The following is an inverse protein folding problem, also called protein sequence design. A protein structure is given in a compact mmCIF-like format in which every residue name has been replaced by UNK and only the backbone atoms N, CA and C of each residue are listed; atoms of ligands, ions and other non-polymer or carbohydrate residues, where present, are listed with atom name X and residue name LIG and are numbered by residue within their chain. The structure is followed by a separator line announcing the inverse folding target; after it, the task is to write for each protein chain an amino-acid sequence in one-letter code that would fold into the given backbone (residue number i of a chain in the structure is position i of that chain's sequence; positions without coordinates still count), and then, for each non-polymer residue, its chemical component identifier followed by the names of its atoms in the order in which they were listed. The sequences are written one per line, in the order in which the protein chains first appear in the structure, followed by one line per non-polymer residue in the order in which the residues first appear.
data_IF_806327590992
#
_entry.id   IF_806327590992
#
_cell.length_a   1.000
_cell.length_b   1.000
_cell.length_c   1.000
_cell.angle_alpha   90.00
_cell.angle_beta   90.00
_cell.angle_gamma   90.00
#
_symmetry.space_group_name_H-M   'P 1'
#
loop_
_entity.id
_entity.type
_entity.pdbx_description
1 polymer ?
#
# COMPACT_ATOMS: atom_id res chain seq x y z
N UNK A 1 8.48 -3.89 26.68
CA UNK A 1 7.95 -3.00 25.55
C UNK A 1 7.45 -3.90 24.52
N UNK A 2 6.03 -4.32 24.22
CA UNK A 2 5.78 -5.25 23.46
C UNK A 2 6.22 -4.83 22.38
N UNK A 3 6.21 -5.97 21.33
CA UNK A 3 6.67 -5.58 19.83
C UNK A 3 6.41 -6.88 18.93
N UNK A 4 5.26 -6.69 17.90
CA UNK A 4 4.62 -7.72 17.75
C UNK A 4 5.36 -8.56 16.57
N UNK A 5 6.40 -7.92 16.11
CA UNK A 5 7.81 -8.78 15.48
C UNK A 5 8.23 -10.01 15.94
N UNK A 6 8.53 -9.55 17.22
CA UNK A 6 9.61 -10.09 18.50
C UNK A 6 8.56 -11.13 18.76
N UNK A 7 7.41 -10.91 19.15
CA UNK A 7 6.08 -11.79 19.65
C UNK A 7 5.62 -12.90 18.89
N UNK A 8 6.05 -12.89 17.47
CA UNK A 8 5.24 -13.74 16.60
C UNK A 8 6.73 -14.68 15.71
N UNK A 9 6.69 -15.58 16.78
CA UNK A 9 7.96 -17.15 16.40
C UNK A 9 7.85 -17.23 14.72
N UNK A 10 7.32 -17.46 14.31
CA UNK A 10 6.99 -17.83 12.85
C UNK A 10 7.85 -17.13 11.58
N UNK A 11 7.89 -15.91 12.25
CA UNK A 11 8.54 -14.76 11.24
C UNK A 11 9.70 -15.17 11.23
N UNK A 12 10.63 -15.80 12.11
CA UNK A 12 12.13 -16.06 12.06
C UNK A 12 12.19 -16.89 11.32
N UNK A 13 11.57 -18.12 11.16
CA UNK A 13 11.29 -19.24 10.68
C UNK A 13 11.14 -19.05 9.18
N UNK A 14 10.39 -17.91 8.76
CA UNK A 14 10.00 -17.71 7.11
C UNK A 14 11.24 -17.09 6.61
N UNK A 15 11.83 -16.08 7.41
CA UNK A 15 13.05 -15.30 6.97
C UNK A 15 14.50 -16.16 6.82
N UNK A 16 14.43 -17.06 7.55
CA UNK A 16 15.67 -17.72 7.44
C UNK A 16 15.56 -19.09 6.20
N UNK A 17 13.94 -18.91 5.68
CA UNK A 17 13.59 -20.81 5.09
C UNK A 17 14.80 -20.52 3.72
N UNK A 18 15.44 -21.36 2.99
CA UNK A 18 16.29 -21.69 1.86
C UNK A 18 15.24 -21.01 0.75
N UNK A 19 14.24 -21.20 0.74
CA UNK A 19 13.45 -20.82 -0.39
C UNK A 19 13.41 -19.32 -0.75
N UNK A 20 13.65 -18.64 0.68
CA UNK A 20 13.69 -17.20 0.72
C UNK A 20 14.91 -16.64 0.44
N UNK A 21 15.98 -17.11 0.44
CA UNK A 21 16.99 -16.79 -0.11
C UNK A 21 17.51 -16.57 -1.52
N UNK A 22 16.85 -17.44 -2.41
CA UNK A 22 16.49 -17.21 -4.02
C UNK A 22 15.47 -16.35 -4.50
N UNK A 23 14.57 -16.04 -3.65
CA UNK A 23 13.35 -15.19 -3.81
C UNK A 23 14.07 -13.40 -3.35
N UNK A 24 15.25 -13.74 -2.50
CA UNK A 24 15.78 -12.04 -1.96
C UNK A 24 17.20 -12.25 -3.14
N UNK A 25 17.73 -13.02 -3.73
CA UNK A 25 18.48 -12.72 -4.87
C UNK A 25 17.55 -12.58 -6.04
N UNK A 26 17.08 -12.68 -6.00
CA UNK A 26 15.58 -12.59 -7.39
C UNK A 26 15.72 -10.88 -7.16
N UNK A 27 15.00 -10.39 -6.03
CA UNK A 27 14.65 -9.17 -6.24
C UNK A 27 15.31 -8.33 -5.57
N UNK A 28 16.53 -8.60 -5.10
CA UNK A 28 17.93 -7.47 -5.05
C UNK A 28 18.63 -7.66 -6.13
N UNK A 29 18.17 -8.33 -7.63
CA UNK A 29 18.88 -8.67 -8.76
C UNK A 29 20.40 -9.18 -8.92
N UNK A 30 20.53 -9.89 -7.85
CA UNK A 30 21.46 -10.43 -6.75
C UNK A 30 22.55 -9.09 -6.42
N UNK A 31 21.82 -8.31 -5.89
CA UNK A 31 22.59 -7.23 -5.14
C UNK A 31 23.64 -6.09 -5.65
N UNK A 32 23.10 -5.87 -7.22
CA UNK A 32 23.52 -5.43 -8.23
C UNK A 32 23.63 -3.85 -7.49
N UNK A 33 22.24 -3.22 -7.19
CA UNK A 33 22.01 -1.55 -6.88
C UNK A 33 22.75 -1.00 -5.56
N UNK A 34 23.01 -2.40 -4.93
CA UNK A 34 24.33 -1.86 -3.84
C UNK A 34 25.41 -0.75 -4.33
N UNK A 35 25.71 -0.46 -5.78
CA UNK A 35 26.63 0.06 -6.28
C UNK A 35 25.82 1.78 -6.62
N UNK A 36 24.69 1.66 -6.65
CA UNK A 36 23.63 2.74 -6.93
C UNK A 36 22.80 3.25 -5.51
N UNK A 37 23.07 2.40 -4.97
CA UNK A 37 21.94 3.06 -3.50
C UNK A 37 22.85 2.66 -1.77
N UNK A 38 22.95 3.89 -1.73
CA UNK A 38 23.54 3.61 -0.50
C UNK A 38 22.62 2.56 0.69
N UNK A 39 21.52 2.85 0.52
CA UNK A 39 21.02 1.25 1.68
C UNK A 39 20.36 0.37 0.72
N UNK A 40 21.14 -0.23 -0.06
CA UNK A 40 20.50 -1.31 -1.03
C UNK A 40 21.82 -2.53 0.21
N UNK A 41 21.45 -3.23 0.25
CA UNK A 41 21.98 -4.89 0.41
C UNK A 41 22.83 -4.90 0.16
N UNK A 42 24.27 -5.46 0.67
CA UNK A 42 25.86 -5.70 -0.29
C UNK A 42 25.69 -7.32 -0.12
N UNK A 43 24.64 -8.42 0.29
CA UNK A 43 24.33 -9.36 0.23
C UNK A 43 23.42 -10.19 1.13
N UNK A 44 23.00 -11.64 0.93
CA UNK A 44 22.18 -11.68 1.30
C UNK A 44 21.82 -11.71 3.15
N UNK A 45 23.37 -11.76 3.73
CA UNK A 45 23.19 -11.45 4.94
C UNK A 45 22.58 -10.40 5.80
N UNK A 46 23.24 -9.27 4.74
CA UNK A 46 22.90 -7.73 4.60
C UNK A 46 21.12 -7.50 4.93
N UNK A 47 20.78 -8.07 3.84
CA UNK A 47 19.14 -7.84 3.49
C UNK A 47 18.37 -9.04 4.26
N UNK A 48 18.80 -9.86 4.96
CA UNK A 48 17.85 -10.69 6.21
C UNK A 48 18.62 -9.25 7.74
N UNK A 49 18.72 -8.85 7.83
CA UNK A 49 19.25 -8.10 8.57
C UNK A 49 18.54 -6.54 8.39
N UNK A 50 18.33 -6.33 7.09
CA UNK A 50 17.96 -5.11 6.94
C UNK A 50 16.41 -5.17 7.40
N UNK A 51 15.81 -6.43 6.91
CA UNK A 51 14.23 -6.63 6.98
C UNK A 51 13.78 -6.87 8.43
N UNK A 52 14.65 -7.54 9.06
CA UNK A 52 14.56 -7.79 10.20
C UNK A 52 14.27 -6.32 11.17
N UNK A 53 15.47 -5.33 11.14
CA UNK A 53 15.40 -3.89 11.48
C UNK A 53 13.91 -3.44 11.05
N UNK A 54 13.54 -3.42 10.14
CA UNK A 54 12.80 -2.75 9.31
C UNK A 54 11.15 -3.29 10.31
N UNK A 55 11.26 -5.06 9.96
CA UNK A 55 9.89 -5.36 10.95
C UNK A 55 9.77 -5.36 12.19
N UNK A 56 11.28 -5.24 13.10
CA UNK A 56 10.87 -4.70 14.13
C UNK A 56 10.80 -3.29 14.42
N UNK A 57 10.60 -2.21 13.63
CA UNK A 57 10.70 -1.21 13.87
C UNK A 57 8.89 -0.84 13.44
N UNK A 58 8.31 -1.86 12.37
CA UNK A 58 6.71 -1.94 12.25
C UNK A 58 6.28 -3.00 13.68
N UNK A 59 6.71 -3.62 14.47
CA UNK A 59 6.38 -4.22 15.43
C UNK A 59 6.55 -3.35 16.07
N UNK A 60 6.91 -2.52 16.52
CA UNK A 60 7.01 -1.40 17.58
C UNK A 60 5.83 -0.37 17.57
N UNK A 61 5.47 0.33 16.44
CA UNK A 61 4.56 0.76 16.06
C UNK A 61 3.52 0.38 16.10
N UNK A 62 3.52 -0.94 15.43
CA UNK A 62 2.25 -1.45 15.64
C UNK A 62 1.89 -1.88 17.56
N UNK A 63 2.73 -2.19 18.50
CA UNK A 63 2.13 -2.60 19.70
C UNK A 63 1.73 -1.04 20.66
N UNK A 64 2.52 -0.33 20.12
CA UNK A 64 2.95 1.07 21.00
C UNK A 64 2.09 2.65 20.31
N UNK A 65 1.43 2.16 18.65
CA UNK A 65 0.96 3.06 18.33
C UNK A 65 -0.60 3.08 18.01
N UNK A 66 -0.21 1.90 17.05
CA UNK A 66 -1.68 1.40 16.24
C UNK A 66 -2.46 0.77 17.89
N UNK A 67 -2.27 -0.26 18.10
CA UNK A 67 -2.74 -0.94 19.01
C UNK A 67 -3.73 -0.24 20.13
N UNK A 68 -2.78 0.44 20.64
CA UNK A 68 -2.86 1.88 21.75
C UNK A 68 -4.33 2.72 21.27
N UNK A 69 -3.83 2.95 19.70
CA UNK A 69 -4.84 4.33 18.95
C UNK A 69 -6.67 3.08 19.03
N UNK A 70 -6.48 1.88 18.33
CA UNK A 70 -7.35 0.72 18.07
C UNK A 70 -9.08 1.55 18.23
N UNK A 71 -8.91 1.66 19.98
CA UNK A 71 -10.07 1.13 20.37
C UNK A 71 -10.90 3.04 20.22
N UNK A 72 -9.64 3.76 20.40
CA UNK A 72 -9.98 5.65 19.94
C UNK A 72 -10.82 5.66 18.69
N UNK A 73 -10.62 4.99 17.79
CA UNK A 73 -10.58 5.16 16.05
C UNK A 73 -12.07 4.55 16.35
N UNK A 74 -12.10 3.14 16.59
CA UNK A 74 -13.36 2.69 16.58
C UNK A 74 -15.05 3.90 17.21
N UNK A 75 -14.73 4.25 18.36
CA UNK A 75 -15.57 5.10 18.94
C UNK A 75 -15.48 6.61 18.23
N UNK A 76 -14.52 7.57 17.51
CA UNK A 76 -14.59 8.51 16.91
C UNK A 76 -15.03 8.09 15.82
N UNK A 77 -15.20 7.14 14.76
CA UNK A 77 -14.93 6.89 13.43
C UNK A 77 -14.83 7.85 12.66
N UNK A 78 -14.52 7.87 11.44
CA UNK A 78 -14.28 9.07 10.20
C UNK A 78 -15.95 9.18 9.50
N UNK A 79 -15.90 10.67 9.57
CA UNK A 79 -17.26 11.41 9.51
C UNK A 79 -16.78 12.30 7.82
N UNK A 80 -17.99 12.83 7.77
CA UNK A 80 -17.54 13.40 6.30
C UNK A 80 -18.03 15.15 7.03
N UNK A 81 -16.73 16.05 6.35
CA UNK A 81 -16.65 17.90 6.49
C UNK A 81 -16.43 18.36 4.97
N UNK A 82 -17.43 19.07 4.64
CA UNK A 82 -17.38 19.91 3.36
C UNK A 82 -17.20 18.66 2.32
N UNK A 83 -17.82 18.04 1.99
CA UNK A 83 -17.60 16.61 0.67
C UNK A 83 -16.22 16.08 1.25
N UNK A 84 -15.34 16.06 2.19
CA UNK A 84 -14.11 15.24 2.75
C UNK A 84 -14.02 14.53 3.47
N UNK A 85 -13.42 13.32 3.37
CA UNK A 85 -13.46 12.39 4.57
C UNK A 85 -12.18 12.86 5.65
N UNK A 86 -13.01 13.23 7.01
CA UNK A 86 -12.11 13.32 7.99
C UNK A 86 -12.00 11.79 8.60
N UNK A 87 -10.43 11.76 8.77
CA UNK A 87 -10.55 10.56 9.50
C UNK A 87 -10.62 10.51 10.94
N UNK A 88 -10.61 9.19 11.92
CA UNK A 88 -10.25 9.89 13.27
C UNK A 88 -9.04 9.98 13.42
N UNK A 89 -9.00 10.87 14.76
CA UNK A 89 -7.55 11.28 14.89
C UNK A 89 -6.43 10.26 15.17
N UNK A 90 -6.95 8.68 15.55
CA UNK A 90 -5.82 8.06 15.75
C UNK A 90 -5.61 7.21 14.74
N UNK A 91 -6.93 7.11 13.52
CA UNK A 91 -5.66 6.77 12.15
C UNK A 91 -5.03 8.01 11.37
N UNK A 92 -5.32 9.06 11.64
CA UNK A 92 -4.44 9.59 11.30
C UNK A 92 -2.61 9.99 12.17
N UNK A 93 -2.83 9.68 13.30
CA UNK A 93 -1.58 9.35 13.99
C UNK A 93 -0.97 8.06 13.63
N UNK A 94 -1.89 7.32 13.02
CA UNK A 94 -1.11 5.61 12.91
C UNK A 94 -0.32 5.97 11.44
N UNK A 95 -1.06 6.27 10.63
CA UNK A 95 -1.06 6.74 9.05
C UNK A 95 0.67 7.26 9.17
N UNK A 96 0.80 8.33 9.77
CA UNK A 96 1.87 9.30 10.21
C UNK A 96 3.05 8.70 10.32
N UNK A 97 2.98 7.70 11.76
CA UNK A 97 3.77 6.78 12.10
C UNK A 97 4.63 6.02 11.20
N UNK A 98 3.59 5.47 10.76
CA UNK A 98 4.34 4.73 9.19
C UNK A 98 5.06 5.52 8.24
N UNK A 99 4.29 6.54 7.95
CA UNK A 99 4.88 7.41 6.58
C UNK A 99 6.72 8.01 7.41
N UNK A 100 6.57 8.31 8.31
CA UNK A 100 7.68 9.02 8.64
C UNK A 100 8.47 7.94 9.24
N UNK A 101 8.21 6.74 9.18
CA UNK A 101 8.90 5.37 9.18
C UNK A 101 9.67 4.97 7.89
N UNK A 102 9.25 5.40 7.28
CA UNK A 102 9.40 4.88 5.60
C UNK A 102 8.89 3.86 4.99
N UNK A 103 7.64 3.31 5.64
CA UNK A 103 6.72 2.33 5.46
C UNK A 103 5.41 2.27 4.45
N UNK A 104 5.30 3.44 3.87
CA UNK A 104 4.67 3.56 2.71
C UNK A 104 5.38 3.41 1.02
N UNK A 105 5.18 2.47 0.80
CA UNK A 105 5.50 2.31 -0.77
C UNK A 105 6.57 1.58 -0.39
N UNK A 106 6.73 0.84 0.94
CA UNK A 106 8.29 -0.31 1.14
C UNK A 106 7.93 -1.28 0.25
N UNK A 107 7.19 -1.85 -0.88
CA UNK A 107 8.09 -2.87 -1.77
C UNK A 107 8.02 -2.60 -2.89
N UNK A 108 7.84 -0.77 -3.23
CA UNK A 108 8.37 -0.27 -4.33
C UNK A 108 10.15 -0.24 -4.56
N UNK A 109 10.28 -0.58 -5.77
CA UNK A 109 11.68 -0.25 -6.38
C UNK A 109 12.35 0.98 -6.15
N UNK A 110 13.93 1.02 -5.63
CA UNK A 110 14.67 2.39 -4.86
C UNK A 110 14.62 3.22 -6.32
N UNK A 111 14.36 3.14 -7.56
CA UNK A 111 14.30 3.95 -8.35
C UNK A 111 12.82 5.41 -8.37
N UNK A 112 11.67 4.80 -7.44
CA UNK A 112 10.80 5.53 -6.74
C UNK A 112 10.88 5.53 -4.94
N UNK A 113 12.19 5.83 -4.64
CA UNK A 113 12.09 6.23 -3.51
C UNK A 113 11.70 5.01 -2.19
N UNK A 114 11.58 3.59 -3.16
CA UNK A 114 10.74 2.41 -2.27
C UNK A 114 12.46 1.66 -1.57
N UNK A 115 12.03 1.07 -0.45
CA UNK A 115 12.89 -0.19 -0.16
C UNK A 115 13.75 -1.39 -0.56
N UNK A 116 12.91 -1.28 -1.77
CA UNK A 116 12.69 -2.78 -3.07
C UNK A 116 12.16 -4.12 -1.74
N UNK A 117 11.55 -3.86 -0.75
CA UNK A 117 11.37 -5.49 0.37
C UNK A 117 9.87 -6.31 -0.47
N UNK A 118 10.35 -7.61 -0.75
CA UNK A 118 9.89 -8.84 -1.22
C UNK A 118 8.31 -8.98 -0.65
N UNK A 119 7.62 -9.92 -1.41
CA UNK A 119 6.31 -9.53 -0.68
C UNK A 119 6.57 -10.32 0.90
N UNK A 120 7.08 -11.62 0.82
CA UNK A 120 6.77 -12.03 2.59
C UNK A 120 7.45 -10.92 3.41
N UNK A 121 8.04 -9.93 4.21
CA UNK A 121 8.40 -9.42 4.76
C UNK A 121 7.47 -8.24 4.51
N UNK A 122 6.66 -7.75 3.41
CA UNK A 122 5.21 -6.99 3.31
C UNK A 122 4.05 -7.35 3.96
N UNK A 123 4.33 -8.73 3.74
CA UNK A 123 2.89 -9.75 4.15
C UNK A 123 2.79 -9.64 6.23
N UNK A 124 3.84 -9.86 6.61
CA UNK A 124 4.53 -9.86 7.98
C UNK A 124 4.24 -8.28 8.54
N UNK A 125 4.71 -7.74 7.79
CA UNK A 125 4.65 -5.85 8.32
C UNK A 125 2.69 -5.96 8.46
N UNK A 126 1.87 -6.39 7.41
CA UNK A 126 0.84 -6.24 7.04
C UNK A 126 0.08 -6.92 8.34
N UNK A 127 0.50 -8.21 8.66
CA UNK A 127 -0.16 -9.13 9.78
C UNK A 127 -0.16 -8.33 11.02
N UNK A 128 1.07 -7.63 11.09
CA UNK A 128 1.41 -6.99 12.48
C UNK A 128 0.38 -5.81 12.42
N UNK A 129 0.22 -4.98 11.37
CA UNK A 129 -0.85 -4.36 11.19
C UNK A 129 -2.33 -4.47 11.81
N UNK A 130 -2.73 -5.25 11.25
CA UNK A 130 -4.35 -5.99 10.70
C UNK A 130 -4.32 -6.73 12.31
N UNK A 131 -3.33 -7.25 12.86
CA UNK A 131 -3.43 -7.71 14.59
C UNK A 131 -3.33 -6.11 15.27
N UNK A 132 -3.02 -5.05 14.54
CA UNK A 132 -3.24 -3.81 16.36
C UNK A 132 -4.54 -3.17 15.53
N UNK A 133 -4.93 -3.24 14.31
CA UNK A 133 -6.08 -2.93 14.17
C UNK A 133 -6.36 -3.38 12.42
N UNK A 134 -7.38 -4.01 12.45
CA UNK A 134 -7.83 -4.46 11.17
C UNK A 134 -8.35 -3.43 10.48
N UNK A 135 -9.03 -2.33 10.94
CA UNK A 135 -9.65 -1.19 9.85
C UNK A 135 -9.08 -0.30 9.12
N UNK A 136 -7.88 -0.19 10.38
CA UNK A 136 -6.40 0.85 9.64
C UNK A 136 -5.51 -0.15 8.60
N UNK A 137 -5.69 -1.62 9.09
CA UNK A 137 -4.86 -2.21 7.85
C UNK A 137 -4.93 -2.06 6.40
N UNK A 138 -6.63 -1.99 6.54
CA UNK A 138 -7.38 -1.99 5.35
C UNK A 138 -6.91 -0.35 4.86
N UNK A 139 -6.47 0.40 4.75
CA UNK A 139 -6.28 2.17 4.70
C UNK A 139 -4.88 1.81 3.97
N UNK A 140 -4.07 1.64 5.58
CA UNK A 140 -2.62 1.32 4.76
C UNK A 140 -2.16 0.22 3.39
N UNK A 141 -2.70 -0.83 3.71
CA UNK A 141 -2.74 -1.76 2.84
C UNK A 141 -3.48 -1.43 1.11
N UNK A 142 -3.50 -0.30 1.34
CA UNK A 142 -4.06 0.15 -0.22
C UNK A 142 -2.80 0.61 -1.14
N UNK A 143 -1.90 0.93 -0.01
CA UNK A 143 -0.22 1.01 -0.98
C UNK A 143 -0.18 -0.04 -2.38
N UNK A 144 -1.08 -1.49 -1.74
CA UNK A 144 -0.53 -2.11 -3.53
C UNK A 144 -1.02 -1.42 -4.69
N UNK A 145 -1.92 -0.43 -4.89
CA UNK A 145 -2.12 0.29 -6.03
C UNK A 145 -0.81 0.37 -6.59
N UNK A 146 -0.21 0.88 -5.54
CA UNK A 146 1.45 1.16 -6.03
C UNK A 146 1.75 0.13 -7.15
N UNK A 147 1.48 -0.95 -6.69
CA UNK A 147 2.24 -2.20 -7.29
C UNK A 147 1.56 -2.54 -8.43
N UNK A 148 -0.16 -2.47 -8.35
CA UNK A 148 -0.42 -2.24 -9.80
C UNK A 148 -0.21 -1.33 -11.02
N UNK A 149 -0.29 -0.29 -10.30
CA UNK A 149 0.48 0.86 -11.16
C UNK A 149 2.35 0.31 -11.84
N UNK A 150 3.17 -0.27 -11.40
CA UNK A 150 4.37 -0.75 -11.26
C UNK A 150 4.47 -1.35 -12.25
N UNK A 151 3.61 -2.27 -12.21
CA UNK A 151 3.53 -3.69 -13.08
C UNK A 151 2.77 -3.48 -14.70
N UNK A 152 1.80 -2.41 -14.37
CA UNK A 152 0.76 -1.91 -15.76
C UNK A 152 0.87 -0.78 -16.47
N UNK A 153 1.45 0.23 -15.59
CA UNK A 153 1.33 1.59 -15.95
C UNK A 153 2.45 1.82 -16.72
N UNK A 154 2.23 3.25 -17.99
CA UNK A 154 3.20 3.26 -18.39
C UNK A 154 4.07 3.75 -18.11
N UNK A 155 5.81 3.95 -18.48
CA UNK A 155 6.41 5.05 -17.37
C UNK A 155 6.76 5.95 -16.88
N UNK A 156 5.66 7.04 -18.13
CA UNK A 156 5.12 7.96 -17.52
C UNK A 156 3.86 8.20 -16.23
N UNK A 157 2.99 7.39 -16.26
CA UNK A 157 2.19 6.95 -14.55
C UNK A 157 3.06 6.84 -13.57
N UNK A 158 4.29 5.59 -14.03
CA UNK A 158 5.06 5.51 -12.80
C UNK A 158 6.14 6.41 -12.37
N UNK A 159 6.85 7.23 -12.96
CA UNK A 159 6.98 8.27 -12.53
C UNK A 159 6.48 9.54 -12.01
N UNK A 160 5.04 9.59 -12.33
CA UNK A 160 3.88 10.26 -11.67
C UNK A 160 3.99 10.09 -10.36
N UNK A 161 3.27 8.57 -9.95
CA UNK A 161 2.22 8.16 -9.52
C UNK A 161 3.27 7.52 -8.08
N UNK A 162 3.82 6.74 -8.60
CA UNK A 162 5.06 5.75 -7.75
C UNK A 162 5.64 6.58 -7.15
N UNK A 163 6.44 7.73 -7.17
CA UNK A 163 7.26 8.84 -5.66
C UNK A 163 6.18 9.74 -5.10
N UNK A 164 4.89 9.60 -4.86
CA UNK A 164 3.76 10.17 -4.34
C UNK A 164 3.64 9.56 -3.43
N UNK A 165 4.25 8.21 -2.78
CA UNK A 165 3.90 7.53 -1.36
C UNK A 165 4.67 7.24 -0.94
N UNK A 166 6.24 7.29 -1.13
CA UNK A 166 7.40 7.49 -0.37
C UNK A 166 7.75 8.28 0.46
N UNK A 167 7.54 9.60 -0.77
CA UNK A 167 7.64 11.46 -0.77
C UNK A 167 6.44 11.91 -0.13
N UNK A 168 4.96 11.87 -0.74
CA UNK A 168 4.12 12.21 0.23
C UNK A 168 3.09 11.50 1.64
N UNK A 169 3.55 10.10 1.17
CA UNK A 169 2.55 9.62 2.30
C UNK A 169 1.12 9.42 1.17
N UNK A 170 0.95 9.51 0.30
CA UNK A 170 -0.56 9.38 -0.59
C UNK A 170 -0.76 8.38 0.01
N UNK A 171 -2.22 8.32 0.05
CA UNK A 171 -3.02 7.06 0.48
C UNK A 171 -3.86 6.70 -1.25
N UNK A 172 -4.25 5.43 -1.00
CA UNK A 172 -4.71 4.73 -2.34
C UNK A 172 -5.85 4.23 -2.24
N UNK A 173 -6.84 4.35 -3.24
CA UNK A 173 -7.90 3.18 -3.18
C UNK A 173 -8.56 2.33 -4.96
N UNK A 174 -8.84 1.22 -4.25
CA UNK A 174 -9.60 0.59 -5.73
C UNK A 174 -10.98 0.87 -6.00
N UNK A 175 -11.02 1.52 -6.66
CA UNK A 175 -12.64 2.07 -7.22
C UNK A 175 -13.39 0.86 -8.12
N UNK A 176 -13.75 0.15 -7.56
CA UNK A 176 -14.31 -0.99 -8.78
C UNK A 176 -16.31 -1.25 -8.57
N UNK A 177 -16.71 -1.45 -7.47
CA UNK A 177 -17.80 -1.68 -6.93
C UNK A 177 -18.94 -0.54 -7.87
N UNK A 178 -20.07 -0.76 -8.02
CA UNK A 178 -21.42 -0.19 -8.50
C UNK A 178 -22.68 -0.61 -7.72
N UNK A 179 -23.63 0.34 -7.36
CA UNK A 179 -24.60 -0.21 -7.01
C UNK A 179 -25.39 -1.47 -7.11
N UNK A 180 -25.32 -1.85 -8.70
CA UNK A 180 -26.02 -3.00 -9.50
C UNK A 180 -24.98 -3.30 -9.66
N UNK A 181 -23.20 -3.68 -9.28
CA UNK A 181 -22.41 -4.79 -9.90
C UNK A 181 -21.25 -4.84 -8.66
N UNK A 182 -21.65 -5.57 -8.34
CA UNK A 182 -20.18 -6.21 -7.01
C UNK A 182 -19.89 -7.17 -7.45
N UNK A 183 -20.01 -8.77 -7.21
CA UNK A 183 -19.61 -9.78 -7.81
C UNK A 183 -19.12 -10.25 -9.16
N UNK A 184 -20.45 -9.29 -9.67
CA UNK A 184 -20.75 -9.17 -11.14
C UNK A 184 -19.29 -8.18 -11.91
N UNK A 185 -18.32 -7.89 -11.84
CA UNK A 185 -17.55 -6.71 -12.26
C UNK A 185 -17.59 -6.06 -13.94
N UNK A 186 -18.40 -7.31 -14.41
CA UNK A 186 -18.39 -7.08 -15.82
C UNK A 186 -19.55 -6.12 -16.25
N UNK A 187 -20.64 -6.30 -15.49
CA UNK A 187 -21.68 -5.55 -15.35
C UNK A 187 -21.49 -4.09 -14.87
N UNK A 188 -20.39 -3.30 -14.87
CA UNK A 188 -19.95 -2.34 -14.93
C UNK A 188 -20.73 -1.05 -15.52
N UNK A 189 -20.93 -0.08 -15.35
CA UNK A 189 -21.31 1.32 -16.51
C UNK A 189 -20.93 2.40 -16.16
N UNK A 190 -20.18 2.84 -15.08
CA UNK A 190 -19.53 4.17 -15.13
C UNK A 190 -18.82 3.95 -16.60
N UNK A 191 -19.02 5.26 -17.41
CA UNK A 191 -18.80 5.97 -18.32
C UNK A 191 -17.46 6.68 -18.46
N UNK A 192 -16.50 5.90 -19.30
CA UNK A 192 -15.17 6.89 -19.57
C UNK A 192 -15.58 7.57 -20.82
N UNK A 193 -15.83 9.32 -20.82
CA UNK A 193 -15.24 9.42 -22.59
C UNK A 193 -13.80 10.53 -22.20
N UNK A 194 -13.23 10.22 -23.27
CA UNK A 194 -12.26 10.44 -24.03
C UNK A 194 -12.35 12.21 -24.60
N UNK A 195 -11.83 13.27 -23.59
CA UNK A 195 -11.29 14.93 -24.25
C UNK A 195 -10.45 14.80 -24.82
N UNK A 196 -10.35 15.09 -25.85
CA UNK A 196 -9.89 15.32 -26.93
C UNK A 196 -8.54 16.78 -26.58
N UNK A 197 -9.25 17.96 -26.17
CA UNK A 197 -8.71 19.36 -25.87
C UNK A 197 -8.09 19.27 -24.50
N UNK A 198 -8.78 18.46 -23.76
CA UNK A 198 -8.24 18.54 -22.20
C UNK A 198 -7.18 17.29 -22.12
N UNK A 199 -7.26 16.29 -23.03
CA UNK A 199 -6.21 15.22 -23.30
C UNK A 199 -6.15 14.31 -22.23
N UNK A 200 -7.63 14.09 -21.80
CA UNK A 200 -8.13 13.53 -19.89
C UNK A 200 -8.79 12.67 -20.74
N UNK A 201 -9.44 11.70 -19.95
CA UNK A 201 -10.67 10.63 -19.81
C UNK A 201 -11.45 11.50 -18.38
N UNK A 202 -12.95 12.22 -19.18
CA UNK A 202 -14.33 12.45 -18.26
C UNK A 202 -14.67 11.35 -17.68
N UNK A 203 -14.92 11.19 -16.52
CA UNK A 203 -15.68 10.17 -15.65
C UNK A 203 -17.17 10.24 -15.18
N UNK A 204 -18.10 9.35 -15.45
CA UNK A 204 -19.34 9.80 -15.21
C UNK A 204 -20.07 8.55 -14.48
N UNK A 205 -20.71 8.71 -13.52
CA UNK A 205 -21.36 7.03 -12.67
C UNK A 205 -21.06 7.56 -11.18
N UNK A 206 -21.19 6.37 -10.59
CA UNK A 206 -21.05 6.35 -9.15
C UNK A 206 -20.79 4.92 -8.69
N UNK A 207 -19.39 5.11 -7.91
CA UNK A 207 -19.02 3.91 -7.59
C UNK A 207 -19.93 3.75 -5.64
N UNK A 208 -19.70 2.61 -5.47
CA UNK A 208 -20.53 2.40 -3.72
C UNK A 208 -18.98 0.99 -2.69
N UNK A 209 -19.36 1.55 -1.68
CA UNK A 209 -18.32 0.34 -0.88
C UNK A 209 -16.84 0.65 -1.46
N UNK A 210 -16.30 1.49 -1.52
CA UNK A 210 -14.87 2.11 -1.88
C UNK A 210 -14.05 2.28 -0.08
N UNK A 211 -13.67 1.57 -0.50
CA UNK A 211 -12.59 1.53 1.08
C UNK A 211 -11.14 2.93 0.79
N UNK A 212 -11.76 3.49 1.72
CA UNK A 212 -10.92 4.74 1.55
C UNK A 212 -11.11 6.01 0.62
N UNK A 213 -12.22 5.83 -0.08
CA UNK A 213 -12.65 6.55 -1.29
C UNK A 213 -12.60 7.88 -1.81
N UNK A 214 -11.58 8.33 -0.53
CA UNK A 214 -11.47 9.68 -1.01
C UNK A 214 -9.80 9.99 -0.44
N UNK A 215 -9.43 8.96 -1.26
CA UNK A 215 -7.56 9.19 -1.28
C UNK A 215 -7.09 9.56 -2.18
N UNK A 216 -5.73 9.71 -2.13
CA UNK A 216 -4.90 10.58 -2.88
C UNK A 216 -5.00 10.05 -5.09
N UNK A 217 -4.83 9.18 -4.50
CA UNK A 217 -5.01 8.19 -5.38
C UNK A 217 -5.97 7.05 -6.19
N UNK A 218 -6.86 7.09 -6.75
CA UNK A 218 -7.74 5.99 -7.42
C UNK A 218 -7.38 5.34 -8.99
N UNK A 219 -7.57 4.01 -8.46
CA UNK A 219 -7.69 2.98 -9.49
C UNK A 219 -8.43 2.71 -9.80
N UNK A 220 -10.11 3.40 -11.02
CA UNK A 220 -11.11 3.41 -11.48
C UNK A 220 -11.46 2.52 -12.18
N UNK A 221 -12.24 1.72 -12.14
CA UNK A 221 -13.14 0.56 -12.79
C UNK A 221 -13.85 1.18 -14.19
N UNK A 222 -13.55 1.11 -15.43
CA UNK A 222 -14.74 1.84 -15.64
C UNK A 222 -14.88 1.61 -17.83
N UNK A 223 -16.09 2.09 -17.72
CA UNK A 223 -15.76 1.63 -19.78
C UNK A 223 -15.89 2.46 -20.30
N UNK A 224 -14.70 2.71 -21.55
CA UNK A 224 -14.31 3.42 -22.55
C UNK A 224 -15.67 3.74 -23.55
N UNK A 225 -16.03 2.51 -23.40
CA UNK A 225 -16.81 2.20 -24.68
C UNK A 225 -18.45 1.62 -24.78
N UNK A 226 -19.54 2.12 -25.12
CA UNK A 226 -21.12 1.74 -24.94
C UNK A 226 -21.28 0.14 -25.39
N UNK A 227 -21.65 -0.19 -24.52
CA UNK A 227 -22.19 -2.18 -24.74
C UNK A 227 -21.09 -2.83 -24.87
N UNK A 228 -19.86 -2.80 -24.95
CA UNK A 228 -18.40 -3.87 -24.71
C UNK A 228 -19.26 -4.77 -24.07
N UNK A 229 -19.03 -6.16 -24.36
CA UNK A 229 -19.14 -7.33 -23.64
C UNK A 229 -18.04 -8.52 -22.79
N UNK A 230 -16.59 -7.41 -23.67
CA UNK A 230 -15.61 -7.92 -23.51
C UNK A 230 -15.19 -7.44 -21.77
#
# INVERSE_FOLDING_TARGET
MDNFFNDTQDFKFHLTHPLFQKIVALKEKNFKEAEDYDYAPLNHEDAIDNYEKVLDIVGEICANTIAANAESVDLEGPHIENNEVIYAKGTTEDYKALYKAGLIGMALPRKYDGLNFPMLPYVMAAEMVARADAGFANIWGLQDCAETIYEFGSEEQKDKFLPRFNREGATAAMVLTEPDAGSDLQSVKLKATFDEKENTWKLNGVKRFITNGDADIALVLVRSEANTLD
#
